data_IF_721067608015
#
_entry.id   IF_721067608015
#
_cell.length_a   1.000
_cell.length_b   1.000
_cell.length_c   1.000
_cell.angle_alpha   90.00
_cell.angle_beta   90.00
_cell.angle_gamma   90.00
#
_symmetry.space_group_name_H-M   'P 1'
#
loop_
_entity.id
_entity.type
_entity.pdbx_description
1 polymer ?
#
# COMPACT_ATOMS: atom_id res chain seq x y z
N UNK A 1 6.31 -33.72 -63.93
CA UNK A 1 6.41 -34.72 -64.19
C UNK A 1 6.20 -35.78 -63.19
N UNK A 2 5.60 -37.11 -63.40
CA UNK A 2 5.42 -38.78 -63.03
C UNK A 2 5.15 -38.24 -61.10
N UNK A 3 4.02 -38.62 -60.68
CA UNK A 3 3.55 -39.89 -60.52
C UNK A 3 4.32 -40.83 -59.57
N UNK A 4 3.81 -41.29 -58.95
CA UNK A 4 2.57 -41.84 -58.83
C UNK A 4 1.82 -42.42 -56.78
N UNK A 5 0.53 -41.99 -56.98
CA UNK A 5 -0.09 -43.07 -55.58
C UNK A 5 -0.45 -44.32 -56.93
N UNK A 6 -1.40 -45.27 -56.26
CA UNK A 6 -1.35 -45.89 -54.29
C UNK A 6 -1.60 -47.25 -54.35
N UNK A 7 -1.80 -48.31 -52.79
CA UNK A 7 -2.35 -49.01 -53.10
C UNK A 7 -3.22 -49.13 -51.91
N UNK A 8 -4.46 -50.47 -51.68
CA UNK A 8 -5.69 -50.26 -50.86
C UNK A 8 -5.95 -52.00 -51.21
N UNK A 9 -5.74 -52.70 -49.63
CA UNK A 9 -6.09 -53.75 -49.63
C UNK A 9 -6.32 -54.10 -47.65
N UNK A 10 -7.10 -54.63 -46.80
CA UNK A 10 -8.49 -55.44 -47.34
C UNK A 10 -7.81 -57.21 -47.10
N UNK A 11 -8.87 -57.83 -46.64
CA UNK A 11 -9.74 -57.49 -44.71
C UNK A 11 -9.82 -59.44 -44.16
N UNK A 12 -10.85 -59.26 -43.40
CA UNK A 12 -11.40 -60.22 -42.55
C UNK A 12 -10.68 -61.75 -42.11
N UNK A 13 -10.44 -61.67 -40.94
CA UNK A 13 -11.40 -62.45 -40.20
C UNK A 13 -10.68 -64.05 -39.67
N UNK A 14 -10.90 -65.04 -38.43
CA UNK A 14 -11.64 -65.44 -37.91
C UNK A 14 -11.33 -65.60 -36.18
N UNK A 15 -12.38 -65.53 -35.71
CA UNK A 15 -12.30 -66.13 -33.78
C UNK A 15 -12.06 -68.33 -34.74
N UNK A 16 -12.23 -69.08 -33.33
CA UNK A 16 -11.89 -68.75 -32.29
C UNK A 16 -11.36 -69.51 -31.03
N UNK A 17 -11.26 -70.20 -29.82
CA UNK A 17 -12.24 -70.50 -28.98
C UNK A 17 -11.91 -70.82 -27.25
N UNK A 18 -12.40 -71.30 -26.12
CA UNK A 18 -11.68 -71.39 -24.84
C UNK A 18 -11.13 -70.60 -23.81
N UNK A 19 -11.02 -70.04 -22.62
CA UNK A 19 -12.10 -70.26 -21.56
C UNK A 19 -11.13 -70.88 -20.14
N UNK A 20 -11.38 -70.06 -19.34
CA UNK A 20 -11.06 -70.43 -17.77
C UNK A 20 -9.86 -71.67 -17.48
N UNK A 21 -9.36 -71.27 -16.25
CA UNK A 21 -9.12 -70.57 -14.99
C UNK A 21 -8.03 -70.35 -14.37
N UNK A 22 -8.70 -69.37 -13.00
CA UNK A 22 -7.54 -69.13 -11.49
C UNK A 22 -6.49 -68.79 -11.70
N UNK A 23 -6.31 -67.25 -11.05
CA UNK A 23 -5.46 -67.25 -9.87
C UNK A 23 -4.25 -66.67 -9.49
N UNK A 24 -4.66 -65.27 -9.09
CA UNK A 24 -3.67 -64.69 -8.14
C UNK A 24 -1.78 -64.86 -8.28
N UNK A 25 -1.91 -63.36 -8.41
CA UNK A 25 -0.65 -62.68 -8.11
C UNK A 25 -1.05 -61.05 -8.07
N UNK A 26 -0.48 -60.40 -6.93
CA UNK A 26 -0.87 -58.94 -6.57
C UNK A 26 -0.35 -57.99 -7.42
N UNK A 27 -1.94 -57.25 -6.99
CA UNK A 27 -1.24 -55.35 -7.74
C UNK A 27 0.02 -54.85 -7.28
N UNK A 28 0.45 -54.40 -8.60
CA UNK A 28 1.74 -53.47 -8.07
C UNK A 28 1.53 -51.55 -7.90
N UNK A 29 1.48 -51.52 -6.38
CA UNK A 29 0.89 -50.16 -6.28
C UNK A 29 1.56 -49.01 -6.57
N UNK A 30 1.94 -48.64 -7.98
CA UNK A 30 3.06 -47.57 -7.98
C UNK A 30 2.13 -46.19 -8.67
N UNK A 31 1.63 -45.90 -7.95
CA UNK A 31 0.64 -44.43 -7.63
C UNK A 31 1.34 -43.87 -6.76
N UNK A 32 2.32 -43.50 -7.64
CA UNK A 32 3.38 -42.22 -6.54
C UNK A 32 2.23 -41.35 -6.39
N UNK A 33 2.35 -40.65 -5.41
CA UNK A 33 1.28 -40.04 -5.15
C UNK A 33 1.60 -38.92 -4.93
N UNK A 34 1.58 -37.78 -6.33
CA UNK A 34 1.84 -36.43 -6.33
C UNK A 34 1.09 -35.67 -5.59
N UNK A 35 1.77 -35.15 -4.63
CA UNK A 35 0.95 -34.30 -3.94
C UNK A 35 1.61 -32.63 -4.61
N UNK A 36 -0.25 -32.56 -5.27
CA UNK A 36 -0.14 -31.35 -5.77
C UNK A 36 -0.45 -30.41 -4.86
N UNK A 37 1.05 -29.81 -4.23
CA UNK A 37 0.75 -28.66 -3.15
C UNK A 37 0.85 -27.42 -3.96
N UNK A 38 -0.24 -26.51 -3.68
CA UNK A 38 -0.86 -25.88 -4.43
C UNK A 38 0.29 -24.41 -4.12
N UNK A 39 0.97 -24.18 -5.05
CA UNK A 39 2.47 -23.16 -5.30
C UNK A 39 1.85 -22.02 -5.32
N UNK A 40 1.89 -21.21 -4.30
CA UNK A 40 1.61 -20.23 -4.05
C UNK A 40 2.32 -19.03 -5.47
N UNK A 41 1.91 -18.34 -6.27
CA UNK A 41 2.39 -18.00 -7.56
C UNK A 41 3.07 -16.30 -6.77
N UNK A 42 2.88 -15.41 -5.91
CA UNK A 42 3.42 -14.48 -5.60
C UNK A 42 4.76 -14.95 -4.58
N UNK A 43 5.13 -16.69 -4.47
CA UNK A 43 6.11 -16.75 -4.14
C UNK A 43 7.33 -17.37 -5.14
N UNK A 44 6.97 -17.26 -6.05
CA UNK A 44 7.76 -18.14 -7.19
C UNK A 44 8.65 -16.10 -7.86
N UNK A 45 9.51 -17.09 -8.49
CA UNK A 45 10.35 -16.07 -9.84
C UNK A 45 9.00 -15.59 -10.70
N UNK A 46 8.94 -14.39 -11.11
CA UNK A 46 7.98 -14.25 -11.78
C UNK A 46 8.75 -14.54 -13.52
N UNK A 47 8.44 -15.54 -14.14
CA UNK A 47 8.93 -16.17 -15.52
C UNK A 47 8.04 -15.33 -16.51
N UNK A 48 7.98 -13.85 -16.38
CA UNK A 48 7.43 -13.14 -17.11
C UNK A 48 7.52 -12.10 -18.16
N UNK A 49 7.30 -11.50 -19.86
CA UNK A 49 8.15 -10.63 -19.94
C UNK A 49 8.47 -9.26 -18.79
N UNK A 50 9.66 -8.91 -18.34
CA UNK A 50 10.01 -7.82 -17.62
C UNK A 50 9.49 -7.94 -16.48
N UNK A 51 9.31 -9.52 -15.73
CA UNK A 51 9.33 -10.18 -14.58
C UNK A 51 7.79 -9.27 -13.76
N UNK A 52 7.01 -8.89 -14.73
CA UNK A 52 5.44 -8.43 -14.30
C UNK A 52 4.70 -9.45 -13.30
N UNK A 53 4.16 -9.49 -12.57
CA UNK A 53 3.28 -10.32 -11.87
C UNK A 53 2.04 -11.19 -12.73
N UNK A 54 2.39 -12.52 -12.56
CA UNK A 54 1.10 -13.07 -13.27
C UNK A 54 -0.12 -13.05 -12.46
N UNK A 55 -0.95 -11.69 -12.95
CA UNK A 55 -2.00 -11.36 -12.55
C UNK A 55 -3.42 -12.37 -12.71
N UNK A 56 -3.18 -12.91 -13.89
CA UNK A 56 -4.39 -14.49 -14.60
C UNK A 56 -3.98 -15.44 -12.93
N UNK A 57 -3.02 -15.72 -11.94
CA UNK A 57 -2.92 -16.70 -11.18
C UNK A 57 -3.08 -16.18 -10.01
N UNK A 58 -3.08 -15.13 -9.53
CA UNK A 58 -2.48 -14.08 -8.23
C UNK A 58 -4.51 -13.73 -7.70
N UNK A 59 -5.25 -14.48 -6.74
CA UNK A 59 -5.93 -14.76 -5.88
C UNK A 59 -5.71 -13.74 -4.59
N UNK A 60 -6.91 -13.33 -3.98
CA UNK A 60 -6.77 -13.01 -2.46
C UNK A 60 -6.79 -13.98 -1.67
N UNK A 61 -7.11 -15.24 -1.94
CA UNK A 61 -6.56 -16.03 -0.68
C UNK A 61 -4.61 -16.27 -1.02
N UNK A 62 -4.53 -16.13 -1.98
CA UNK A 62 -2.34 -16.02 -1.93
C UNK A 62 -2.27 -14.86 -0.87
N UNK A 63 -2.15 -13.69 -1.15
CA UNK A 63 -1.68 -12.82 -0.28
C UNK A 63 -1.64 -12.95 1.39
N UNK A 64 -2.50 -13.49 2.40
CA UNK A 64 -1.83 -13.51 3.71
C UNK A 64 -0.23 -14.93 3.90
N UNK A 65 -0.50 -15.79 3.01
CA UNK A 65 -0.01 -16.94 2.96
C UNK A 65 1.75 -16.52 2.25
N UNK A 66 1.71 -15.63 1.62
CA UNK A 66 2.90 -15.00 0.54
C UNK A 66 3.39 -13.75 1.72
N UNK A 67 2.23 -12.98 2.37
CA UNK A 67 3.49 -12.14 3.14
C UNK A 67 3.69 -12.68 4.47
N UNK A 68 3.14 -13.68 5.14
CA UNK A 68 3.43 -14.20 6.14
C UNK A 68 5.07 -15.46 5.51
N UNK A 69 4.94 -15.86 4.74
CA UNK A 69 6.27 -16.27 4.12
C UNK A 69 7.34 -15.19 3.93
N UNK A 70 7.10 -14.60 3.65
CA UNK A 70 7.93 -13.01 3.18
C UNK A 70 8.64 -12.57 3.71
N UNK A 71 7.93 -11.95 5.46
CA UNK A 71 8.10 -11.59 6.50
C UNK A 71 9.80 -12.85 7.24
N UNK A 72 9.06 -13.66 7.22
CA UNK A 72 9.97 -15.01 7.53
C UNK A 72 11.11 -15.05 6.39
N UNK A 73 11.54 -14.76 5.59
CA UNK A 73 12.66 -14.67 4.80
C UNK A 73 13.49 -13.47 4.46
N UNK A 74 12.71 -12.24 5.32
CA UNK A 74 13.46 -11.70 5.36
C UNK A 74 13.91 -11.36 7.23
N UNK A 75 12.88 -11.92 7.91
CA UNK A 75 13.71 -12.09 9.08
C UNK A 75 15.23 -12.64 8.87
N UNK A 76 15.42 -14.34 8.32
CA UNK A 76 16.44 -14.51 7.85
C UNK A 76 17.02 -14.04 7.91
N UNK A 77 17.38 -13.64 6.57
CA UNK A 77 18.54 -12.55 6.41
C UNK A 77 18.89 -11.11 7.59
N UNK A 78 18.08 -10.79 7.75
CA UNK A 78 18.22 -10.12 8.83
C UNK A 78 18.93 -10.54 9.99
N UNK A 79 18.60 -12.20 10.27
CA UNK A 79 19.25 -12.78 11.46
C UNK A 79 21.07 -12.88 10.99
N UNK A 80 20.73 -13.39 9.94
CA UNK A 80 22.49 -13.45 8.72
C UNK A 80 23.27 -12.22 8.92
N UNK A 81 22.61 -10.73 8.94
CA UNK A 81 23.37 -9.85 8.92
C UNK A 81 23.60 -9.45 10.74
N UNK A 82 22.99 -9.71 11.56
CA UNK A 82 22.77 -9.39 12.73
C UNK A 82 23.85 -10.46 13.58
N UNK A 83 24.30 -11.75 12.83
CA UNK A 83 24.54 -12.90 13.70
C UNK A 83 26.24 -12.88 13.14
N UNK A 84 26.36 -12.39 11.65
CA UNK A 84 27.52 -12.43 10.91
C UNK A 84 28.86 -12.09 12.01
N UNK A 85 29.67 -13.12 11.88
CA UNK A 85 31.23 -12.88 13.07
C UNK A 85 32.19 -11.46 12.64
N UNK A 86 32.20 -11.29 11.54
CA UNK A 86 32.65 -10.49 10.65
C UNK A 86 32.82 -9.13 11.69
N UNK A 87 33.29 -8.31 11.99
CA UNK A 87 33.32 -6.85 11.79
C UNK A 87 32.65 -5.98 11.13
N UNK A 88 31.83 -5.39 11.42
CA UNK A 88 30.34 -4.48 10.04
C UNK A 88 31.24 -3.59 9.56
N UNK A 89 30.53 -3.99 8.15
CA UNK A 89 31.70 -3.27 7.51
C UNK A 89 29.95 -2.67 6.10
N UNK A 90 30.45 -2.04 5.05
CA UNK A 90 29.11 -1.29 4.10
C UNK A 90 29.21 -2.77 3.88
N UNK A 91 29.57 -3.90 2.90
CA UNK A 91 29.15 -4.95 2.28
C UNK A 91 28.37 -5.80 3.30
N UNK A 92 28.83 -5.89 4.23
CA UNK A 92 27.97 -7.16 5.45
C UNK A 92 26.97 -6.67 6.34
N UNK A 93 26.86 -5.28 6.28
CA UNK A 93 25.93 -4.58 7.06
C UNK A 93 24.81 -3.81 6.15
N UNK A 94 25.27 -2.94 5.39
CA UNK A 94 24.40 -1.89 4.60
C UNK A 94 23.76 -2.34 3.07
N UNK A 95 24.84 -2.98 2.26
CA UNK A 95 24.27 -3.58 1.06
C UNK A 95 23.65 -5.19 1.43
N UNK A 96 24.01 -5.49 2.42
CA UNK A 96 23.19 -7.00 2.68
C UNK A 96 21.75 -6.43 3.58
N UNK A 97 21.42 -5.11 3.93
CA UNK A 97 20.42 -4.75 4.45
C UNK A 97 19.41 -4.20 3.53
N UNK A 98 20.36 -3.36 2.28
CA UNK A 98 19.13 -3.20 1.37
C UNK A 98 18.87 -3.62 0.35
N UNK A 99 19.95 -4.98 -0.08
CA UNK A 99 19.36 -6.72 -0.03
C UNK A 99 18.24 -7.20 0.41
N UNK A 100 17.83 -7.01 1.66
CA UNK A 100 17.15 -7.77 2.04
C UNK A 100 15.13 -7.04 1.91
N UNK A 101 14.47 -8.35 2.05
CA UNK A 101 13.28 -8.27 1.78
C UNK A 101 12.86 -8.08 0.74
N UNK A 102 13.87 -8.20 -0.74
CA UNK A 102 13.32 -8.38 -1.71
C UNK A 102 11.69 -8.77 -1.89
N UNK A 103 11.33 -9.97 -1.62
CA UNK A 103 10.40 -11.07 -1.86
C UNK A 103 9.19 -10.17 -1.41
N UNK A 104 9.41 -9.59 0.29
CA UNK A 104 8.41 -8.97 0.39
C UNK A 104 7.90 -7.56 0.18
N UNK A 105 8.98 -7.18 -0.46
CA UNK A 105 8.81 -5.76 -1.65
C UNK A 105 7.69 -6.14 -2.56
N UNK A 106 8.16 -7.29 -3.36
CA UNK A 106 7.58 -8.30 -4.35
C UNK A 106 5.97 -8.51 -4.08
N UNK A 107 6.00 -9.11 -2.95
CA UNK A 107 4.51 -9.31 -2.79
C UNK A 107 3.69 -8.16 -2.19
N UNK A 108 4.13 -7.22 -1.36
CA UNK A 108 3.33 -6.07 -1.05
C UNK A 108 3.39 -5.28 -2.40
N UNK A 109 4.53 -4.84 -3.12
CA UNK A 109 4.42 -3.89 -4.28
C UNK A 109 2.46 -4.53 -4.93
N UNK A 110 2.64 -5.41 -5.16
CA UNK A 110 1.54 -6.10 -6.24
C UNK A 110 0.34 -6.08 -5.38
N UNK A 111 0.16 -6.27 -4.00
CA UNK A 111 -1.26 -5.78 -3.13
C UNK A 111 -1.30 -4.56 -3.31
N UNK A 112 -0.49 -3.66 -2.87
CA UNK A 112 -0.67 -2.05 -3.01
C UNK A 112 -1.56 -1.30 -4.23
N UNK A 113 -0.62 -2.32 -5.67
CA UNK A 113 -1.41 -2.00 -6.81
C UNK A 113 -2.61 -2.04 -7.12
N UNK A 114 -2.77 -3.63 -6.29
CA UNK A 114 -4.18 -3.98 -6.90
C UNK A 114 -5.54 -3.56 -5.43
N UNK A 115 -5.06 -3.24 -4.14
CA UNK A 115 -5.68 -2.58 -3.75
C UNK A 115 -5.91 -0.93 -3.42
N UNK A 116 -5.33 -0.31 -4.00
CA UNK A 116 -5.22 1.05 -4.72
C UNK A 116 -6.13 1.20 -5.94
N UNK A 117 -6.04 0.16 -6.79
CA UNK A 117 -6.38 0.18 -8.30
C UNK A 117 -8.12 -0.86 -8.08
N UNK A 118 -8.42 -1.53 -7.58
CA UNK A 118 -9.47 -2.59 -7.94
C UNK A 118 -9.80 -3.14 -6.38
N UNK A 119 -10.06 -2.74 -5.44
CA UNK A 119 -10.35 -2.93 -4.40
C UNK A 119 -11.71 -3.50 -3.75
N UNK A 120 -11.88 -4.80 -3.84
CA UNK A 120 -13.23 -5.82 -3.66
C UNK A 120 -12.96 -5.58 -2.25
N UNK A 121 -14.41 -5.91 -2.03
CA UNK A 121 -14.65 -6.94 -0.73
C UNK A 121 -14.12 -7.73 0.13
N UNK A 122 -13.28 -8.76 -0.80
CA UNK A 122 -12.38 -9.84 -0.64
C UNK A 122 -11.04 -9.04 0.24
N UNK A 123 -10.63 -8.35 -1.00
CA UNK A 123 -9.58 -7.41 -0.76
C UNK A 123 -9.43 -6.88 0.48
N UNK A 124 -10.56 -5.99 0.95
CA UNK A 124 -11.04 -5.36 1.89
C UNK A 124 -10.64 -5.89 3.18
N UNK A 125 -11.59 -7.10 3.41
CA UNK A 125 -11.21 -8.20 4.14
C UNK A 125 -10.15 -8.63 4.54
N UNK A 126 -9.03 -8.30 3.57
CA UNK A 126 -7.70 -8.66 3.82
C UNK A 126 -6.56 -7.53 4.41
N UNK A 127 -6.84 -6.90 4.27
CA UNK A 127 -6.47 -5.21 4.03
C UNK A 127 -5.35 -5.27 5.68
N UNK A 128 -6.58 -5.22 6.84
CA UNK A 128 -6.23 -4.87 7.37
C UNK A 128 -5.23 -6.06 8.61
N UNK A 129 -5.73 -7.13 7.94
CA UNK A 129 -4.38 -8.09 8.23
C UNK A 129 -3.16 -8.07 8.14
N UNK A 130 -2.99 -7.18 6.79
CA UNK A 130 -2.05 -7.22 5.72
C UNK A 130 -1.19 -6.22 6.10
N UNK A 131 -2.05 -4.90 6.76
CA UNK A 131 -1.08 -3.86 7.37
C UNK A 131 -0.73 -3.60 8.21
N UNK A 132 -1.35 -4.33 9.05
CA UNK A 132 -0.76 -4.73 10.67
C UNK A 132 0.39 -5.90 10.65
N UNK A 133 0.44 -6.88 9.68
CA UNK A 133 1.99 -7.67 9.32
C UNK A 133 2.77 -7.02 8.68
N UNK A 134 2.42 -6.46 8.14
CA UNK A 134 3.79 -5.54 7.36
C UNK A 134 4.57 -4.18 8.30
N UNK A 135 3.20 -3.45 9.18
CA UNK A 135 3.40 -2.76 9.82
C UNK A 135 4.54 -3.01 11.27
N UNK A 136 4.06 -4.12 11.86
CA UNK A 136 4.89 -4.79 13.14
C UNK A 136 6.25 -5.23 12.85
N UNK A 137 6.37 -5.77 11.21
CA UNK A 137 7.74 -6.68 10.81
C UNK A 137 8.16 -5.52 10.60
N UNK A 138 8.35 -4.32 9.85
CA UNK A 138 8.90 -2.81 9.38
C UNK A 138 9.33 -2.08 11.08
N UNK A 139 8.65 -2.27 12.00
CA UNK A 139 8.72 -1.68 13.13
C UNK A 139 9.80 -2.89 14.01
N UNK A 140 9.40 -3.68 13.83
CA UNK A 140 10.86 -4.61 14.94
C UNK A 140 11.68 -4.34 13.99
N UNK A 141 12.05 -4.31 12.71
CA UNK A 141 13.49 -3.97 11.64
C UNK A 141 14.03 -2.88 12.26
N UNK A 142 13.11 -1.91 12.65
CA UNK A 142 13.50 -0.21 12.54
C UNK A 142 13.72 -0.22 14.19
N UNK A 143 13.39 -1.02 15.00
CA UNK A 143 13.63 -1.17 16.39
C UNK A 143 14.97 -2.01 17.25
N UNK A 144 15.11 -2.76 16.06
CA UNK A 144 16.58 -4.25 16.16
C UNK A 144 17.57 -3.45 16.77
N UNK A 145 18.04 -3.45 17.92
CA UNK A 145 19.35 -2.98 18.58
C UNK A 145 20.62 -3.28 18.13
N UNK A 146 20.92 -4.88 17.62
CA UNK A 146 21.71 -5.25 17.06
C UNK A 146 22.24 -4.49 15.81
N UNK A 147 20.98 -4.77 14.47
CA UNK A 147 21.14 -4.09 13.14
C UNK A 147 21.81 -2.89 13.36
N UNK A 148 20.61 -2.12 14.08
CA UNK A 148 21.15 -0.54 14.20
C UNK A 148 22.59 -0.25 14.90
N UNK A 149 23.22 -1.65 15.97
CA UNK A 149 24.68 -0.82 16.35
C UNK A 149 25.41 -1.48 15.38
N UNK A 150 25.12 -2.64 14.27
CA UNK A 150 26.10 -2.79 12.76
C UNK A 150 26.11 -1.37 12.19
N UNK A 151 25.01 -0.91 11.68
CA UNK A 151 24.94 0.29 11.23
C UNK A 151 25.53 1.16 11.49
N UNK A 152 25.28 1.72 13.15
CA UNK A 152 26.29 2.91 13.38
C UNK A 152 27.80 2.68 13.44
N UNK A 153 28.11 1.24 13.57
CA UNK A 153 29.53 0.82 13.75
C UNK A 153 30.30 1.28 12.48
N UNK A 154 29.12 0.97 11.11
CA UNK A 154 29.82 1.49 9.37
C UNK A 154 29.87 3.26 9.75
N UNK A 155 28.75 3.59 10.45
CA UNK A 155 28.77 5.36 10.25
C UNK A 155 29.66 5.95 11.45
N UNK A 156 29.92 5.29 11.97
CA UNK A 156 31.29 5.84 13.05
C UNK A 156 32.75 5.97 12.76
N UNK A 157 32.97 4.47 11.61
CA UNK A 157 33.84 4.75 11.05
C UNK A 157 34.49 5.45 10.05
N UNK A 158 35.96 5.37 9.67
CA UNK A 158 36.27 6.27 8.28
C UNK A 158 35.66 5.73 7.47
N UNK A 159 35.04 7.10 6.76
CA UNK A 159 33.91 6.30 5.20
C UNK A 159 34.77 6.95 4.16
N UNK A 160 36.08 7.10 4.10
CA UNK A 160 37.07 8.15 3.40
C UNK A 160 37.08 6.65 2.26
N UNK A 161 36.84 5.64 2.02
CA UNK A 161 36.96 4.63 0.66
C UNK A 161 35.39 4.52 0.31
N UNK A 162 34.28 5.05 1.09
CA UNK A 162 33.24 5.21 0.21
C UNK A 162 33.17 5.88 -1.07
N UNK A 163 32.29 5.36 -1.82
CA UNK A 163 31.83 6.55 -2.98
C UNK A 163 30.79 7.58 -2.81
N UNK A 164 30.10 8.23 -3.42
CA UNK A 164 29.18 9.25 -3.49
C UNK A 164 27.45 8.45 -2.72
N UNK A 165 27.55 7.35 -3.54
CA UNK A 165 25.94 6.50 -4.03
C UNK A 165 26.12 5.86 -2.26
N UNK A 166 27.27 5.05 -2.06
CA UNK A 166 27.31 4.58 -0.46
C UNK A 166 27.29 5.30 0.26
N UNK A 167 27.66 6.64 0.21
CA UNK A 167 28.05 7.81 1.36
C UNK A 167 26.08 7.93 1.73
N UNK A 168 25.39 7.97 0.33
CA UNK A 168 23.68 8.84 0.70
C UNK A 168 23.35 7.29 0.87
N UNK A 169 23.60 6.20 1.08
CA UNK A 169 22.79 5.00 1.25
C UNK A 169 23.13 4.92 2.72
N UNK A 170 24.23 4.87 2.99
CA UNK A 170 24.79 5.11 4.93
C UNK A 170 23.45 6.31 5.44
N UNK A 171 24.07 6.92 4.43
CA UNK A 171 22.86 8.18 5.44
C UNK A 171 21.88 8.31 5.66
N UNK A 172 21.38 7.84 4.56
CA UNK A 172 19.38 7.47 4.82
C UNK A 172 19.46 6.25 5.64
N UNK A 173 20.06 5.63 5.70
CA UNK A 173 19.63 3.99 6.09
C UNK A 173 19.89 4.49 7.67
N UNK A 174 21.31 5.11 8.00
CA UNK A 174 21.30 5.25 9.62
C UNK A 174 20.35 6.32 10.34
N UNK A 175 19.83 7.02 9.58
CA UNK A 175 18.65 7.75 9.15
C UNK A 175 17.25 8.06 9.56
N UNK A 176 17.43 6.90 8.89
CA UNK A 176 15.98 5.96 9.14
C UNK A 176 15.53 5.12 10.24
N UNK A 177 16.75 4.81 10.69
CA UNK A 177 16.94 4.19 12.22
C UNK A 177 17.06 5.22 13.07
N UNK A 178 17.75 6.22 13.23
CA UNK A 178 17.80 7.39 14.61
C UNK A 178 16.59 8.01 14.31
N UNK A 179 15.61 8.36 13.20
CA UNK A 179 13.96 8.57 13.52
C UNK A 179 13.37 7.64 13.64
N UNK A 180 13.56 6.49 13.07
CA UNK A 180 12.73 5.31 13.96
C UNK A 180 13.38 5.08 15.54
N UNK A 181 13.64 5.86 16.12
CA UNK A 181 14.12 5.98 17.70
C UNK A 181 14.62 5.10 18.02
N UNK A 182 16.17 4.42 17.50
CA UNK A 182 16.58 3.56 18.11
C UNK A 182 17.92 4.68 18.92
N UNK A 183 18.29 5.51 18.79
CA UNK A 183 19.30 6.27 19.62
C UNK A 183 18.26 6.71 21.14
N UNK A 184 16.98 6.13 21.61
CA UNK A 184 16.64 6.17 22.73
C UNK A 184 16.23 4.77 23.48
N UNK A 185 16.39 5.38 24.90
CA UNK A 185 16.93 4.50 26.05
C UNK A 185 15.67 4.40 27.08
N UNK A 186 15.03 3.74 27.69
CA UNK A 186 14.85 3.56 28.35
C UNK A 186 13.13 4.11 28.39
N UNK A 187 12.67 5.06 29.68
CA UNK A 187 11.00 5.96 29.73
C UNK A 187 11.14 6.62 27.44
N UNK A 188 11.66 7.18 27.39
CA UNK A 188 11.84 7.62 25.90
C UNK A 188 11.20 7.18 25.02
N UNK A 189 12.34 5.77 25.30
CA UNK A 189 11.59 4.56 23.78
C UNK A 189 10.73 4.21 23.73
N UNK A 190 10.60 3.79 25.13
CA UNK A 190 8.87 3.36 25.41
C UNK A 190 7.56 4.57 25.26
N UNK A 191 7.70 5.98 25.44
CA UNK A 191 6.87 6.55 24.81
C UNK A 191 7.07 6.60 23.94
N UNK A 192 8.05 6.90 22.91
CA UNK A 192 7.76 6.83 21.58
C UNK A 192 7.43 6.14 20.93
N UNK A 193 6.96 4.67 21.57
CA UNK A 193 6.66 3.48 20.95
C UNK A 193 5.08 4.00 20.77
N UNK A 194 4.23 3.80 22.11
CA UNK A 194 3.21 4.65 22.38
C UNK A 194 2.84 5.65 21.53
N UNK A 195 3.07 7.00 21.24
CA UNK A 195 3.11 8.17 20.61
C UNK A 195 2.89 7.31 19.37
N UNK A 196 3.98 6.78 19.07
CA UNK A 196 4.21 5.96 17.17
C UNK A 196 2.64 5.47 16.71
N UNK A 197 2.61 4.38 18.11
CA UNK A 197 1.12 3.42 17.49
C UNK A 197 0.10 4.21 17.78
N UNK A 198 -0.10 5.31 18.83
CA UNK A 198 -1.16 6.17 18.98
C UNK A 198 -1.27 6.82 17.72
N UNK A 199 -0.33 7.72 16.73
CA UNK A 199 -0.54 8.60 15.79
C UNK A 199 -0.68 7.80 14.87
N UNK A 200 -0.31 5.83 14.49
CA UNK A 200 -0.83 5.59 13.26
C UNK A 200 -2.42 5.39 13.57
N UNK A 201 -2.93 5.02 14.39
CA UNK A 201 -4.51 4.34 14.66
C UNK A 201 -5.14 5.99 14.80
N UNK A 202 -4.87 7.13 15.16
CA UNK A 202 -5.74 8.78 14.89
C UNK A 202 -5.30 8.88 13.51
N UNK A 203 -4.93 8.76 12.47
CA UNK A 203 -4.22 8.85 11.06
C UNK A 203 -5.21 8.14 10.38
N UNK A 204 -5.31 6.97 10.63
CA UNK A 204 -6.13 5.92 10.27
C UNK A 204 -7.39 6.26 10.47
N UNK A 205 -7.89 6.63 11.48
CA UNK A 205 -9.30 7.20 11.95
C UNK A 205 -9.36 8.24 11.29
N UNK A 206 -8.93 9.36 10.92
CA UNK A 206 -8.74 10.17 10.52
C UNK A 206 -9.30 10.43 9.00
N UNK A 207 -8.63 9.19 8.26
CA UNK A 207 -8.88 8.85 6.76
C UNK A 207 -10.04 8.71 6.26
N UNK A 208 -10.55 7.58 7.74
CA UNK A 208 -11.80 6.57 7.24
C UNK A 208 -12.77 7.52 7.64
N UNK A 209 -12.98 8.80 8.66
CA UNK A 209 -13.79 9.53 8.83
C UNK A 209 -14.22 10.66 7.88
N UNK A 210 -13.31 10.91 7.21
CA UNK A 210 -13.15 11.85 5.81
C UNK A 210 -13.94 11.08 5.01
N UNK A 211 -13.61 9.89 4.82
CA UNK A 211 -14.35 8.76 3.55
C UNK A 211 -15.83 8.79 3.85
N UNK A 212 -16.02 8.30 5.33
CA UNK A 212 -17.76 7.63 5.64
C UNK A 212 -18.19 9.16 5.42
N UNK A 213 -17.88 10.31 5.60
CA UNK A 213 -18.34 11.53 5.69
C UNK A 213 -18.50 12.24 4.21
N UNK A 214 -17.65 11.87 3.01
CA UNK A 214 -17.56 11.70 1.47
C UNK A 214 -18.84 10.73 0.67
N UNK A 215 -18.88 9.16 1.37
CA UNK A 215 -20.08 8.61 1.41
C UNK A 215 -21.02 8.88 1.36
N UNK A 216 -21.29 9.09 2.44
CA UNK A 216 -22.79 9.63 3.41
C UNK A 216 -23.43 10.66 2.75
N UNK A 217 -23.38 11.47 2.14
CA UNK A 217 -23.23 12.66 1.43
C UNK A 217 -23.85 12.65 0.19
N UNK A 218 -25.35 12.75 0.03
CA UNK A 218 -25.83 12.23 -1.40
C UNK A 218 -26.99 13.46 -1.56
N UNK A 219 -26.21 14.21 -3.02
CA UNK A 219 -27.31 15.87 -3.32
C UNK A 219 -28.09 15.12 -4.54
N UNK A 220 -29.15 14.62 -4.03
CA UNK A 220 -30.78 14.24 -4.34
C UNK A 220 -31.07 15.25 -5.38
N UNK A 221 -32.17 15.14 -6.78
CA UNK A 221 -31.79 15.85 -7.23
C UNK A 221 -33.36 15.20 -7.93
N UNK A 222 -34.54 15.54 -8.27
CA UNK A 222 -35.89 14.95 -8.41
C UNK A 222 -36.76 16.01 -9.51
N UNK A 223 -36.18 16.96 -10.44
CA UNK A 223 -36.31 17.82 -10.97
C UNK A 223 -35.51 18.10 -11.97
N UNK A 224 -35.75 18.47 -13.25
CA UNK A 224 -34.66 18.62 -14.56
C UNK A 224 -34.35 19.98 -14.29
N UNK A 225 -35.34 20.62 -13.96
CA UNK A 225 -34.95 22.57 -13.58
C UNK A 225 -34.15 22.71 -12.99
N UNK A 226 -33.78 21.76 -11.76
CA UNK A 226 -32.30 22.00 -10.54
C UNK A 226 -31.07 21.23 -11.35
N UNK A 227 -31.28 20.93 -12.80
CA UNK A 227 -30.29 20.28 -13.29
C UNK A 227 -29.61 21.45 -14.28
N UNK A 228 -30.05 22.57 -14.46
CA UNK A 228 -30.10 23.83 -15.11
C UNK A 228 -28.50 23.85 -15.23
N UNK A 229 -27.93 24.77 -16.64
CA UNK A 229 -26.36 24.77 -16.75
C UNK A 229 -25.41 23.62 -16.81
N UNK A 230 -26.23 22.38 -16.29
CA UNK A 230 -24.79 20.91 -16.61
C UNK A 230 -24.89 20.53 -17.62
N UNK A 231 -23.30 20.16 -18.26
CA UNK A 231 -23.28 19.21 -19.14
C UNK A 231 -23.86 17.59 -19.33
N UNK A 232 -24.91 16.76 -20.47
CA UNK A 232 -25.36 15.87 -20.79
C UNK A 232 -24.84 15.13 -19.68
N UNK A 233 -23.24 14.52 -20.43
CA UNK A 233 -22.41 13.43 -19.38
C UNK A 233 -22.45 13.55 -18.11
N UNK A 234 -22.58 14.82 -17.54
CA UNK A 234 -22.82 15.02 -15.93
C UNK A 234 -23.92 14.64 -15.47
N UNK A 235 -25.25 15.09 -15.77
CA UNK A 235 -26.40 14.59 -16.18
C UNK A 235 -26.31 12.65 -15.94
N UNK A 236 -26.05 12.37 -17.39
CA UNK A 236 -25.63 11.08 -17.59
C UNK A 236 -25.34 10.07 -16.19
N UNK A 237 -24.02 10.75 -16.06
CA UNK A 237 -23.14 9.68 -14.32
C UNK A 237 -23.96 9.98 -13.10
N UNK A 238 -24.61 11.19 -13.23
CA UNK A 238 -25.53 11.47 -11.74
C UNK A 238 -26.47 10.45 -12.12
N UNK A 239 -27.44 10.42 -12.76
CA UNK A 239 -28.45 9.18 -13.22
C UNK A 239 -28.19 7.50 -12.99
N UNK A 240 -26.70 7.62 -13.49
CA UNK A 240 -26.21 6.01 -13.07
C UNK A 240 -26.12 5.98 -11.74
N UNK A 241 -25.01 7.17 -11.13
CA UNK A 241 -25.42 6.90 -9.58
C UNK A 241 -26.79 6.83 -8.83
N UNK A 242 -27.51 7.51 -9.34
CA UNK A 242 -28.88 7.45 -8.81
C UNK A 242 -28.98 5.89 -9.03
N UNK A 243 -28.92 5.40 -10.09
CA UNK A 243 -29.26 4.00 -10.29
C UNK A 243 -28.54 2.78 -9.36
N UNK A 244 -27.35 2.71 -9.32
CA UNK A 244 -26.48 2.35 -8.14
C UNK A 244 -27.08 2.41 -6.78
N UNK A 245 -27.42 3.66 -6.36
CA UNK A 245 -27.82 3.75 -5.08
C UNK A 245 -29.36 3.53 -4.95
N UNK A 246 -30.34 2.53 -5.59
CA UNK A 246 -31.77 2.36 -6.07
C UNK A 246 -32.52 3.44 -6.27
N UNK A 247 -32.14 4.51 -6.47
CA UNK A 247 -32.83 6.02 -6.97
C UNK A 247 -33.22 6.15 -8.06
N UNK A 248 -34.04 5.22 -8.85
CA UNK A 248 -34.09 5.20 -9.83
C UNK A 248 -35.12 5.99 -10.47
N UNK A 249 -34.59 6.82 -11.49
CA UNK A 249 -35.71 8.54 -12.20
C UNK A 249 -34.75 9.69 -11.35
N UNK A 250 -34.08 9.27 -10.39
CA UNK A 250 -33.31 10.87 -9.64
C UNK A 250 -32.09 10.74 -10.33
N UNK A 251 -31.50 12.14 -10.01
CA UNK A 251 -30.32 12.55 -10.13
C UNK A 251 -29.31 12.79 -9.09
N UNK A 252 -28.14 11.90 -8.69
CA UNK A 252 -27.88 12.13 -7.66
C UNK A 252 -26.11 12.63 -7.64
N UNK A 253 -25.82 13.38 -6.78
CA UNK A 253 -24.61 14.67 -7.01
C UNK A 253 -23.76 14.01 -5.69
N UNK A 254 -22.22 13.22 -5.42
CA UNK A 254 -21.46 13.23 -4.38
C UNK A 254 -20.07 14.11 -4.19
N UNK A 255 -19.62 13.83 -2.66
CA UNK A 255 -18.75 14.94 -2.54
C UNK A 255 -17.24 13.89 -3.31
N UNK A 256 -17.22 13.05 -3.92
CA UNK A 256 -16.24 12.59 -4.63
C UNK A 256 -16.06 13.80 -5.79
N UNK A 257 -14.23 14.20 -6.21
CA UNK A 257 -14.41 15.35 -6.97
C UNK A 257 -15.12 15.01 -8.56
N UNK A 258 -14.88 13.87 -9.46
CA UNK A 258 -15.67 13.70 -10.50
C UNK A 258 -16.76 14.08 -10.48
N UNK A 259 -17.78 14.33 -9.54
CA UNK A 259 -19.29 14.75 -9.65
C UNK A 259 -19.24 16.02 -8.87
N UNK A 260 -18.66 16.64 -7.17
CA UNK A 260 -18.78 17.90 -6.66
C UNK A 260 -17.87 18.82 -7.61
N UNK A 261 -16.66 18.70 -8.96
CA UNK A 261 -16.19 19.67 -9.64
C UNK A 261 -17.46 20.38 -10.59
N UNK A 262 -17.57 19.36 -11.52
CA UNK A 262 -18.19 19.90 -12.73
C UNK A 262 -19.90 20.24 -12.06
N UNK A 263 -20.21 19.93 -11.23
CA UNK A 263 -21.08 20.68 -10.42
C UNK A 263 -21.25 22.32 -10.12
N UNK A 264 -20.37 22.15 -9.26
CA UNK A 264 -19.98 23.61 -8.77
C UNK A 264 -19.19 24.56 -9.77
N UNK A 265 -19.01 23.81 -10.85
CA UNK A 265 -18.84 24.44 -12.19
C UNK A 265 -19.32 25.27 -13.16
N UNK A 266 -20.57 24.26 -13.90
CA UNK A 266 -21.78 24.42 -14.18
C UNK A 266 -22.78 24.62 -14.26
N UNK A 267 -23.48 24.17 -13.10
CA UNK A 267 -25.22 23.99 -12.16
C UNK A 267 -25.61 25.26 -12.09
N UNK A 268 -26.26 25.79 -12.49
CA UNK A 268 -27.28 26.88 -12.70
C UNK A 268 -27.65 27.67 -11.23
N UNK A 269 -28.19 26.15 -10.48
CA UNK A 269 -28.69 26.69 -9.08
C UNK A 269 -27.58 27.01 -8.08
N UNK A 270 -27.81 28.41 -7.43
CA UNK A 270 -26.59 28.90 -6.51
C UNK A 270 -26.79 28.36 -5.02
N UNK A 271 -28.05 27.68 -4.61
CA UNK A 271 -28.33 27.40 -3.62
C UNK A 271 -27.85 25.54 -3.54
N UNK A 272 -28.04 24.76 -4.12
CA UNK A 272 -27.61 23.62 -4.82
C UNK A 272 -26.01 23.71 -4.76
N UNK A 273 -25.55 24.76 -5.38
CA UNK A 273 -23.97 25.04 -5.63
C UNK A 273 -23.78 25.11 -4.09
N UNK A 274 -24.32 25.93 -3.76
CA UNK A 274 -24.15 26.32 -1.95
C UNK A 274 -24.12 25.03 -1.06
N UNK A 275 -24.91 24.23 -1.28
CA UNK A 275 -25.23 22.75 -0.53
C UNK A 275 -24.09 21.95 -0.38
N UNK A 276 -23.87 21.68 -1.44
CA UNK A 276 -22.53 20.50 -1.94
C UNK A 276 -21.23 21.07 -1.55
N UNK A 277 -21.10 22.69 -1.52
CA UNK A 277 -19.80 23.44 -1.11
C UNK A 277 -19.54 23.32 0.08
N UNK A 278 -20.75 24.04 1.27
CA UNK A 278 -20.85 23.52 2.31
C UNK A 278 -20.93 22.20 2.96
N UNK A 279 -21.32 21.00 2.56
CA UNK A 279 -21.17 19.85 2.83
C UNK A 279 -19.43 19.37 2.42
N UNK A 280 -18.83 19.58 1.34
CA UNK A 280 -17.75 19.31 0.64
C UNK A 280 -16.43 19.89 2.42
N UNK A 281 -16.86 20.75 2.49
CA UNK A 281 -15.69 21.68 3.55
C UNK A 281 -15.77 21.44 4.90
N UNK A 282 -17.44 21.00 5.15
CA UNK A 282 -17.25 20.36 6.82
C UNK A 282 -17.69 18.98 6.35
N UNK A 283 -16.60 18.34 5.80
CA UNK A 283 -16.52 16.80 6.18
C UNK A 283 -15.96 16.00 7.42
N UNK A 284 -16.56 15.56 8.20
CA UNK A 284 -15.50 15.25 9.68
C UNK A 284 -15.54 16.68 10.37
N UNK A 285 -16.78 17.39 10.06
CA UNK A 285 -16.77 18.58 11.13
C UNK A 285 -17.99 19.28 11.86
N UNK A 286 -18.68 17.73 11.40
CA UNK A 286 -20.39 18.09 11.84
C UNK A 286 -20.54 17.53 12.77
N UNK A 287 -19.97 17.56 13.95
CA UNK A 287 -20.02 17.44 15.56
C UNK A 287 -20.66 15.98 15.85
N UNK A 288 -20.57 14.63 14.52
CA UNK A 288 -21.24 13.66 14.57
C UNK A 288 -19.50 12.38 15.13
N UNK A 289 -19.98 11.41 14.60
CA UNK A 289 -19.27 9.95 15.26
C UNK A 289 -17.89 10.04 14.07
N UNK A 290 -17.57 10.97 13.21
CA UNK A 290 -16.98 11.08 12.12
C UNK A 290 -15.84 12.03 12.37
N UNK A 291 -16.45 13.12 13.83
CA UNK A 291 -16.17 14.46 13.71
C UNK A 291 -14.10 14.13 14.09
N UNK A 292 -13.40 14.81 13.74
CA UNK A 292 -12.21 14.61 13.23
C UNK A 292 -11.77 16.01 13.92
N UNK A 293 -12.10 17.59 14.88
CA UNK A 293 -11.56 18.12 15.60
C UNK A 293 -10.72 17.58 16.74
N UNK A 294 -11.24 16.79 17.38
CA UNK A 294 -10.69 16.00 19.12
C UNK A 294 -9.49 15.35 18.22
N UNK A 295 -9.25 14.43 16.71
CA UNK A 295 -8.29 13.37 16.62
C UNK A 295 -7.43 14.43 15.96
N UNK A 296 -7.47 15.60 15.47
CA UNK A 296 -6.36 16.82 14.96
C UNK A 296 -5.77 17.29 16.07
N UNK A 297 -6.35 17.57 16.98
CA UNK A 297 -5.48 18.27 18.05
C UNK A 297 -4.75 17.34 19.07
N UNK A 298 -4.93 16.09 18.94
CA UNK A 298 -4.46 15.32 19.77
C UNK A 298 -3.17 14.86 18.56
N UNK A 299 -3.28 14.61 17.59
CA UNK A 299 -2.33 14.37 16.54
C UNK A 299 -1.19 15.27 16.58
N UNK A 300 -1.81 17.13 16.84
CA UNK A 300 -0.60 17.64 17.28
C UNK A 300 0.05 17.57 17.92
N UNK A 301 -0.62 17.15 19.13
CA UNK A 301 0.21 17.22 20.35
C UNK A 301 0.55 16.07 20.23
N UNK A 302 1.16 14.90 19.97
CA UNK A 302 1.47 14.02 19.78
C UNK A 302 3.09 14.35 19.25
N UNK A 303 2.55 14.58 17.73
CA UNK A 303 3.56 14.99 16.73
C UNK A 303 4.84 15.73 17.51
N UNK A 304 4.11 17.28 18.01
CA UNK A 304 5.02 17.95 18.99
C UNK A 304 5.89 17.21 19.89
N UNK A 305 5.37 15.89 20.48
CA UNK A 305 5.84 15.52 21.24
C UNK A 305 6.91 14.61 21.07
N UNK A 306 6.79 13.47 19.97
CA UNK A 306 7.58 12.54 19.22
C UNK A 306 8.26 13.52 18.84
N UNK A 307 8.56 14.72 17.99
CA UNK A 307 9.96 15.77 17.66
C UNK A 307 10.35 16.34 18.68
N UNK A 308 10.25 16.45 20.01
CA UNK A 308 11.18 17.13 21.47
C UNK A 308 11.86 15.46 22.00
N UNK A 309 11.45 14.42 22.01
CA UNK A 309 11.95 13.13 21.89
C UNK A 309 13.00 12.76 21.17
N UNK A 310 12.87 13.54 19.77
CA UNK A 310 14.01 12.96 19.06
C UNK A 310 14.98 14.55 18.94
N UNK A 311 14.71 15.24 19.55
CA UNK A 311 15.92 16.50 19.76
C UNK A 311 15.22 17.69 18.89
N UNK A 312 14.48 17.49 18.51
CA UNK A 312 13.75 18.25 17.49
C UNK A 312 12.81 19.60 18.26
N UNK A 313 12.53 20.85 18.08
CA UNK A 313 11.89 21.91 18.91
C UNK A 313 10.28 21.50 18.13
N UNK A 314 10.31 21.61 17.04
CA UNK A 314 9.16 20.97 16.74
C UNK A 314 8.68 20.01 15.27
N UNK A 315 7.54 19.51 15.25
CA UNK A 315 7.52 18.80 14.12
C UNK A 315 7.95 19.00 12.74
N UNK A 316 7.75 20.80 12.10
CA UNK A 316 8.22 21.52 11.02
C UNK A 316 9.89 20.72 11.14
N UNK A 317 10.92 21.31 12.12
CA UNK A 317 12.15 20.85 12.02
C UNK A 317 12.11 19.22 11.85
N UNK A 318 11.30 19.04 12.58
CA UNK A 318 11.57 17.28 12.19
C UNK A 318 11.04 16.79 10.76
N UNK A 319 10.10 16.75 10.45
CA UNK A 319 10.05 17.02 9.04
C UNK A 319 11.07 17.36 7.78
N UNK A 320 11.55 18.69 8.16
CA UNK A 320 12.39 19.50 6.65
C UNK A 320 13.93 18.99 6.76
N UNK A 321 14.51 18.58 8.01
CA UNK A 321 15.76 17.73 8.21
C UNK A 321 15.78 16.59 6.88
N UNK A 322 15.27 16.36 6.39
CA UNK A 322 15.41 15.53 5.15
C UNK A 322 14.44 15.92 3.79
N UNK A 323 14.04 17.23 4.06
CA UNK A 323 13.44 17.68 2.74
C UNK A 323 14.37 18.77 2.14
N UNK A 324 14.47 19.33 1.12
CA UNK A 324 15.28 20.05 0.36
C UNK A 324 15.72 21.20 1.23
N UNK A 325 13.89 21.91 1.94
CA UNK A 325 14.33 23.30 2.60
C UNK A 325 14.75 23.38 3.67
N UNK A 326 14.86 22.27 4.55
CA UNK A 326 15.98 22.20 5.67
C UNK A 326 15.29 22.75 6.94
N UNK A 327 14.98 23.92 6.64
CA UNK A 327 14.22 24.84 7.89
C UNK A 327 13.28 25.31 7.53
N UNK A 328 12.33 25.44 8.70
CA UNK A 328 10.75 26.40 8.68
C UNK A 328 11.10 27.37 8.23
N UNK A 329 12.00 28.29 8.29
CA UNK A 329 12.43 29.96 8.07
C UNK A 329 12.26 29.55 6.72
N UNK A 330 13.28 28.79 5.66
CA UNK A 330 13.41 28.76 4.25
C UNK A 330 11.97 28.52 3.63
N UNK A 331 11.02 27.89 4.30
CA UNK A 331 9.68 27.83 3.40
C UNK A 331 8.77 28.98 3.52
N UNK A 332 8.85 29.52 4.82
CA UNK A 332 8.14 30.89 5.03
C UNK A 332 8.92 32.01 4.38
N UNK A 333 10.20 31.69 3.73
CA UNK A 333 10.91 33.04 2.93
C UNK A 333 10.17 32.64 1.51
N UNK A 334 10.13 31.29 0.93
CA UNK A 334 9.69 31.47 0.18
C UNK A 334 8.28 31.42 -0.40
N UNK A 335 7.20 31.15 1.11
CA UNK A 335 5.73 31.59 0.62
C UNK A 335 5.22 32.91 1.05
N UNK A 336 6.12 33.60 2.07
CA UNK A 336 6.16 35.24 2.10
C UNK A 336 6.43 35.86 0.52
N UNK A 337 7.17 35.11 -0.50
CA UNK A 337 7.24 36.02 -1.60
C UNK A 337 6.57 35.69 -2.48
N UNK A 338 5.89 34.63 -2.88
CA UNK A 338 4.39 34.12 -2.95
C UNK A 338 2.91 34.69 -3.07
N UNK A 339 3.21 34.66 -1.41
CA UNK A 339 1.61 35.63 -1.32
C UNK A 339 1.34 36.72 -2.06
N UNK A 340 1.87 37.51 -1.57
CA UNK A 340 1.79 39.32 -2.28
C UNK A 340 1.61 39.26 -3.78
N UNK A 341 2.23 38.71 -4.87
CA UNK A 341 1.74 38.83 -6.08
C UNK A 341 0.66 37.78 -5.89
N UNK A 342 0.45 36.50 -5.35
CA UNK A 342 -1.16 35.45 -5.61
C UNK A 342 -2.58 36.30 -5.12
N UNK A 343 -2.37 37.43 -3.92
CA UNK A 343 -3.23 38.01 -3.55
C UNK A 343 -3.41 39.08 -4.31
N UNK A 344 -2.74 39.61 -5.18
CA UNK A 344 -3.03 40.62 -6.20
C UNK A 344 -4.00 40.32 -7.31
N UNK A 345 -3.22 38.51 -7.70
CA UNK A 345 -4.00 38.19 -9.18
C UNK A 345 -5.33 37.36 -8.50
N UNK A 346 -5.83 37.48 -6.93
CA UNK A 346 -6.92 36.90 -6.53
C UNK A 346 -7.77 38.25 -6.15
N UNK A 347 -7.69 39.24 -6.60
CA UNK A 347 -9.04 40.16 -6.83
C UNK A 347 -9.09 40.82 -7.79
#
# INVERSE_FOLDING_TARGET
>A
MKSFYPILVLFISTIIFVSCNQSNQPENNDKAMKSDSITNPLLEEFNTPFHVAPFDKIKVEHYIPAIKAAIEAQNQEIQAIITNPEAPNFENTLVAFDNSGELLSRVSGVFDNLSSSMLTDEMKAITEEIIGLISNHSSSIYLNEKLFSRIKTVYDADQSSLNKEQHALLEKVYKKFVRGGTNLSGEQKDRFKAITEKLAKLTNTFGQNVLEETNAYQLVIDKVEDLSGLPESVIAAAAETGTELNMEGKWVFTLQKPSMIPFLQYADNRDLRKNIFTAYINRANNNNEFDNKSIIQEIIKLRQEKAKILGFNNNAEFILAENMAKTPDAVFELLNKLIPPALEMAK
#
